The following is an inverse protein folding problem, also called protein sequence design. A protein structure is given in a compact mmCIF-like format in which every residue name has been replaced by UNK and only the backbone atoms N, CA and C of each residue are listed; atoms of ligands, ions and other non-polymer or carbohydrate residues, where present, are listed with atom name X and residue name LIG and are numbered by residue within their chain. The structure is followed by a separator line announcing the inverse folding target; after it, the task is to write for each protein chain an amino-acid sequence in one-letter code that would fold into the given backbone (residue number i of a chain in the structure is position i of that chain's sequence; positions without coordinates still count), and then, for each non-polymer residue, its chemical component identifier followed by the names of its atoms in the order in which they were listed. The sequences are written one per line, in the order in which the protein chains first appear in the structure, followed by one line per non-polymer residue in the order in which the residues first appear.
data_IF_612101105987
#
_entry.id   IF_612101105987
#
_cell.length_a   1.000
_cell.length_b   1.000
_cell.length_c   1.000
_cell.angle_alpha   90.00
_cell.angle_beta   90.00
_cell.angle_gamma   90.00
#
_symmetry.space_group_name_H-M   'P 1'
#
loop_
_entity.id
_entity.type
_entity.pdbx_description
1 polymer ?
#
# COMPACT_ATOMS: atom_id res chain seq x y z
N UNK A 1 -18.50 -22.88 36.03
CA UNK A 1 -17.35 -22.33 35.26
C UNK A 1 -17.73 -22.12 33.38
N UNK A 2 -18.67 -22.51 32.96
CA UNK A 2 -19.35 -21.80 31.38
C UNK A 2 -19.58 -20.44 30.67
N UNK A 3 -20.06 -20.43 32.35
CA UNK A 3 -20.50 -18.38 32.25
C UNK A 3 -19.67 -17.24 32.16
N UNK A 4 -18.16 -17.64 32.70
CA UNK A 4 -17.02 -16.45 32.66
C UNK A 4 -16.68 -16.76 31.22
N UNK A 5 -16.15 -18.21 30.96
CA UNK A 5 -15.48 -18.35 29.73
C UNK A 5 -16.41 -17.46 28.83
N UNK A 6 -17.49 -17.70 28.65
CA UNK A 6 -18.52 -17.19 27.27
C UNK A 6 -18.66 -15.67 27.46
N UNK A 7 -18.61 -15.07 28.79
CA UNK A 7 -18.18 -13.60 28.71
C UNK A 7 -16.94 -12.80 28.42
N UNK A 8 -15.85 -13.82 28.60
CA UNK A 8 -14.87 -13.78 27.90
C UNK A 8 -14.34 -13.63 26.41
N UNK A 9 -15.08 -14.69 25.85
CA UNK A 9 -15.72 -15.02 24.53
C UNK A 9 -15.77 -13.89 23.67
N UNK A 10 -17.51 -13.80 24.45
CA UNK A 10 -18.22 -12.67 23.72
C UNK A 10 -17.02 -10.89 23.55
N UNK A 11 -16.18 -10.46 25.14
CA UNK A 11 -15.36 -9.14 25.21
C UNK A 11 -14.55 -9.46 24.01
N UNK A 12 -13.74 -10.75 23.88
CA UNK A 12 -12.27 -10.61 23.33
C UNK A 12 -13.44 -10.20 21.78
N UNK A 13 -14.53 -11.19 21.40
CA UNK A 13 -14.81 -10.95 19.99
C UNK A 13 -15.13 -9.09 19.77
N UNK A 14 -15.86 -8.44 20.79
CA UNK A 14 -16.22 -7.28 20.30
C UNK A 14 -14.80 -6.67 20.46
N UNK A 15 -13.68 -6.68 21.22
CA UNK A 15 -12.70 -5.99 20.89
C UNK A 15 -11.67 -6.13 19.98
N UNK A 16 -11.96 -7.55 18.99
CA UNK A 16 -11.90 -7.67 17.58
C UNK A 16 -13.04 -6.68 16.87
N UNK A 17 -13.84 -7.32 16.72
CA UNK A 17 -14.75 -6.19 15.76
C UNK A 17 -14.26 -4.81 15.81
N UNK A 18 -14.05 -3.79 17.18
CA UNK A 18 -13.68 -2.92 17.29
C UNK A 18 -12.73 -1.97 16.51
N UNK A 19 -11.35 -3.28 16.97
CA UNK A 19 -10.26 -2.96 15.51
C UNK A 19 -10.19 -3.10 14.14
N UNK A 20 -11.04 -4.29 13.93
CA UNK A 20 -11.29 -4.19 12.20
C UNK A 20 -11.88 -3.07 11.76
N UNK A 21 -13.05 -2.60 12.89
CA UNK A 21 -13.79 -1.36 12.27
C UNK A 21 -12.54 0.16 12.51
N UNK A 22 -12.00 0.30 13.75
CA UNK A 22 -10.92 1.23 13.38
C UNK A 22 -9.87 1.27 12.18
N UNK A 23 -9.18 0.07 12.16
CA UNK A 23 -8.27 -0.58 11.01
C UNK A 23 -9.29 -0.10 9.58
N UNK A 24 -10.19 -0.74 9.17
CA UNK A 24 -10.80 -0.35 8.01
C UNK A 24 -11.52 0.97 8.13
N UNK A 25 -11.71 1.50 9.11
CA UNK A 25 -12.06 3.27 8.60
C UNK A 25 -10.50 4.12 8.41
N UNK A 26 -9.45 3.96 9.40
CA UNK A 26 -8.13 4.56 9.28
C UNK A 26 -7.56 4.05 7.50
N UNK A 27 -7.62 3.22 7.07
CA UNK A 27 -7.40 2.67 5.93
C UNK A 27 -8.45 3.09 5.08
N UNK A 28 -9.47 3.50 5.02
CA UNK A 28 -10.46 4.33 4.39
C UNK A 28 -9.71 5.58 4.42
N UNK A 29 -9.74 6.02 4.90
CA UNK A 29 -9.18 7.55 5.19
C UNK A 29 -7.79 7.94 4.20
N UNK A 30 -6.64 7.18 4.59
CA UNK A 30 -5.72 6.75 3.51
C UNK A 30 -5.92 6.82 2.22
N UNK A 31 -6.91 5.76 1.56
CA UNK A 31 -7.12 5.65 0.68
C UNK A 31 -7.45 6.97 -0.06
N UNK A 32 -8.90 7.50 0.40
CA UNK A 32 -9.25 8.91 0.42
C UNK A 32 -8.07 9.70 0.22
N UNK A 33 -7.23 9.98 0.95
CA UNK A 33 -6.05 10.92 0.82
C UNK A 33 -4.94 10.38 -0.61
N UNK A 34 -4.64 9.55 -0.81
CA UNK A 34 -4.28 9.15 -2.27
C UNK A 34 -4.88 9.34 -3.00
N UNK A 35 -6.52 9.15 -3.40
CA UNK A 35 -7.62 9.79 -4.19
C UNK A 35 -7.24 11.40 -4.67
N UNK A 36 -7.52 11.93 -2.97
CA UNK A 36 -6.96 13.52 -3.75
C UNK A 36 -5.79 13.82 -3.83
N UNK A 37 -4.63 13.63 -3.47
CA UNK A 37 -3.40 13.66 -3.95
C UNK A 37 -3.54 13.59 -5.47
N UNK A 38 -4.04 12.46 -5.89
CA UNK A 38 -3.39 12.21 -7.78
C UNK A 38 -4.51 12.88 -7.94
N UNK A 39 -5.92 13.44 -7.99
CA UNK A 39 -6.93 14.62 -8.26
C UNK A 39 -6.22 15.53 -8.46
N UNK A 40 -5.60 15.98 -7.12
CA UNK A 40 -4.90 17.33 -7.21
C UNK A 40 -3.32 17.22 -7.94
N UNK A 41 -2.85 16.34 -8.97
CA UNK A 41 -1.50 16.24 -9.40
C UNK A 41 -0.55 16.05 -8.60
N UNK A 42 -0.75 15.89 -7.09
CA UNK A 42 0.31 16.01 -6.26
C UNK A 42 0.98 14.35 -6.05
N UNK A 43 1.79 14.08 -6.55
CA UNK A 43 2.98 12.91 -6.66
C UNK A 43 3.09 12.21 -5.27
N UNK A 44 3.42 12.99 -4.19
CA UNK A 44 3.83 12.30 -2.80
C UNK A 44 2.74 12.41 -2.06
N UNK A 45 1.89 13.14 -2.34
CA UNK A 45 0.35 12.84 -1.79
C UNK A 45 -0.57 11.86 -2.14
N UNK A 46 -0.65 11.63 -2.99
CA UNK A 46 -0.63 10.00 -3.66
C UNK A 46 -0.27 8.94 -3.35
N UNK A 47 1.28 9.06 -3.54
CA UNK A 47 1.54 7.92 -3.20
C UNK A 47 1.72 7.38 -1.63
N UNK A 48 1.85 8.63 -0.88
CA UNK A 48 1.83 8.20 0.71
C UNK A 48 0.61 7.53 1.31
N UNK A 49 -0.50 8.85 0.72
CA UNK A 49 -2.07 7.68 1.09
C UNK A 49 -2.17 6.34 0.83
N UNK A 50 -1.57 6.23 -0.95
CA UNK A 50 -2.12 4.52 -1.09
C UNK A 50 -1.23 3.94 -0.66
N UNK A 51 0.33 4.07 -0.19
CA UNK A 51 1.13 3.44 0.31
C UNK A 51 1.00 3.16 2.23
N UNK A 52 -0.02 4.07 2.82
CA UNK A 52 -0.39 4.14 4.30
C UNK A 52 -1.40 2.81 4.38
N UNK A 53 -2.65 3.09 2.94
CA UNK A 53 -3.73 2.40 3.16
C UNK A 53 -3.51 0.82 2.97
N UNK A 54 -2.05 0.49 1.97
CA UNK A 54 -1.59 -1.10 2.24
C UNK A 54 -0.89 -1.27 3.21
N UNK A 55 0.06 -0.61 4.41
CA UNK A 55 0.10 -0.85 4.92
C UNK A 55 -1.17 -1.33 6.23
N UNK A 56 -1.64 -0.33 6.30
CA UNK A 56 -2.71 -0.54 6.82
C UNK A 56 -3.43 -2.10 6.84
N UNK A 57 -2.95 -3.32 6.27
CA UNK A 57 -3.37 -4.48 5.62
C UNK A 57 -4.15 -5.19 6.43
N UNK A 58 -5.85 -5.21 6.02
CA UNK A 58 -7.04 -6.25 6.44
C UNK A 58 -7.11 -7.12 4.81
N UNK A 59 -7.42 -8.57 5.46
CA UNK A 59 -7.47 -9.56 4.74
C UNK A 59 -8.61 -9.48 3.73
N UNK A 60 -8.80 -9.42 2.64
CA UNK A 60 -10.06 -9.17 1.30
C UNK A 60 -10.56 -7.90 1.26
N UNK A 61 -9.75 -6.77 2.13
CA UNK A 61 -9.75 -5.45 1.71
C UNK A 61 -9.74 -5.15 0.16
N UNK A 62 -10.79 -4.82 -0.44
CA UNK A 62 -10.26 -4.15 -1.99
C UNK A 62 -9.55 -2.86 -2.40
N UNK A 63 -9.59 -2.45 -1.10
CA UNK A 63 -8.43 -1.17 -0.77
C UNK A 63 -7.31 -1.38 -1.60
N UNK A 64 -6.94 -2.90 -0.64
CA UNK A 64 -5.63 -2.78 -1.07
C UNK A 64 -4.92 -3.01 -2.24
N UNK A 65 -5.18 -3.95 -2.71
CA UNK A 65 -5.47 -4.08 -4.44
C UNK A 65 -5.44 -2.88 -5.29
N UNK A 66 -6.55 -2.19 -4.99
CA UNK A 66 -6.88 -0.64 -5.20
C UNK A 66 -5.55 0.53 -5.50
N UNK A 67 -5.10 0.09 -4.36
CA UNK A 67 -4.01 1.31 -3.86
C UNK A 67 -2.90 0.42 -4.30
N UNK A 68 -2.68 -0.77 -4.74
CA UNK A 68 -1.75 -1.12 -5.41
C UNK A 68 -1.33 -0.61 -7.14
N UNK A 69 -2.51 -0.62 -7.37
CA UNK A 69 -3.02 -0.69 -8.96
C UNK A 69 -2.67 0.88 -9.02
N UNK A 70 -2.90 1.85 -8.05
CA UNK A 70 -3.04 3.47 -8.74
C UNK A 70 -1.75 3.42 -7.90
N UNK A 71 -0.84 3.07 -6.87
CA UNK A 71 0.87 3.38 -6.98
C UNK A 71 1.47 2.83 -8.13
N UNK A 72 0.99 1.59 -9.19
CA UNK A 72 1.82 1.44 -10.28
C UNK A 72 1.48 2.16 -11.57
N UNK A 73 0.22 2.65 -11.51
CA UNK A 73 0.05 3.85 -12.43
C UNK A 73 0.48 5.19 -12.49
N UNK A 74 0.84 5.33 -11.43
CA UNK A 74 1.38 6.58 -10.93
C UNK A 74 3.12 6.31 -11.35
N UNK A 75 3.66 5.69 -11.09
CA UNK A 75 4.63 4.69 -11.73
C UNK A 75 4.88 4.53 -12.99
N UNK A 76 4.25 3.98 -13.85
CA UNK A 76 3.95 3.98 -15.32
C UNK A 76 3.82 5.38 -16.09
N UNK A 77 2.91 6.38 -15.29
CA UNK A 77 2.88 7.65 -16.14
C UNK A 77 3.82 8.31 -15.64
N UNK A 78 4.89 8.34 -14.71
CA UNK A 78 6.31 9.04 -14.61
C UNK A 78 7.05 7.98 -15.92
N UNK A 79 6.92 7.16 -15.39
CA UNK A 79 8.30 6.36 -16.96
C UNK A 79 7.57 7.09 -17.92
N UNK A 80 6.67 7.05 -18.38
CA UNK A 80 5.98 7.86 -19.98
C UNK A 80 6.34 9.59 -20.00
N UNK A 81 6.49 10.39 -18.91
CA UNK A 81 7.31 11.62 -18.42
C UNK A 81 8.43 11.91 -18.54
N UNK A 82 9.46 10.34 -18.73
CA UNK A 82 10.87 10.55 -18.52
C UNK A 82 11.10 11.07 -16.88
N UNK A 83 10.18 11.02 -15.85
CA UNK A 83 10.38 11.18 -14.78
C UNK A 83 10.89 9.94 -13.81
N UNK A 84 12.29 9.74 -13.89
CA UNK A 84 12.86 8.17 -13.51
C UNK A 84 12.82 8.50 -11.89
N UNK A 85 13.22 9.32 -11.67
CA UNK A 85 13.03 9.61 -10.05
C UNK A 85 11.23 9.30 -9.21
N UNK A 86 10.54 10.44 -10.06
CA UNK A 86 9.19 9.58 -9.37
C UNK A 86 8.99 7.92 -9.52
N UNK A 87 8.74 7.65 -11.03
CA UNK A 87 8.69 6.31 -11.10
C UNK A 87 9.68 5.09 -10.18
N UNK A 88 10.69 5.45 -9.98
CA UNK A 88 11.38 4.39 -8.84
C UNK A 88 11.18 4.97 -7.43
N UNK A 89 10.39 5.93 -7.40
CA UNK A 89 9.90 6.60 -5.86
C UNK A 89 8.44 5.39 -5.99
N UNK A 90 7.69 5.42 -7.02
CA UNK A 90 6.19 4.76 -6.76
C UNK A 90 6.92 3.21 -6.94
N UNK A 91 7.71 2.84 -7.49
CA UNK A 91 8.00 1.09 -7.17
C UNK A 91 8.14 1.08 -6.34
N UNK A 92 9.29 1.67 -5.43
CA UNK A 92 9.92 1.19 -4.38
C UNK A 92 9.05 1.83 -2.92
N UNK A 93 8.22 2.32 -2.68
CA UNK A 93 6.95 2.31 -2.07
C UNK A 93 6.39 1.53 -2.20
N UNK A 94 5.79 1.03 -3.51
CA UNK A 94 4.98 0.06 -3.67
C UNK A 94 5.29 -1.22 -3.12
N UNK A 95 6.52 -1.40 -3.31
CA UNK A 95 7.64 -2.95 -3.00
C UNK A 95 7.51 -2.86 -1.72
N UNK A 96 7.94 -2.32 -0.88
CA UNK A 96 8.22 -1.64 0.85
C UNK A 96 6.78 -1.48 1.47
N UNK A 97 5.81 -1.08 1.16
CA UNK A 97 4.43 -1.43 1.24
C UNK A 97 4.00 -2.46 1.97
N UNK A 98 4.31 -3.23 0.64
CA UNK A 98 3.62 -5.27 0.62
C UNK A 98 5.00 -5.85 1.81
N UNK A 99 6.11 -5.50 1.66
CA UNK A 99 7.21 -5.55 2.75
C UNK A 99 7.03 -5.76 4.05
N UNK A 100 6.11 -4.09 4.40
CA UNK A 100 5.95 -3.60 5.57
C UNK A 100 4.40 -5.14 6.05
N UNK A 101 3.69 -5.31 5.26
CA UNK A 101 3.14 -6.30 5.59
C UNK A 101 2.72 -8.09 5.96
N UNK A 102 4.24 -8.38 5.97
CA UNK A 102 4.65 -9.53 5.80
C UNK A 102 4.12 -9.91 7.42
N UNK A 103 3.66 -11.28 7.82
CA UNK A 103 3.60 -11.92 8.49
C UNK A 103 3.68 -13.38 8.46
N UNK A 104 2.28 -14.20 8.45
CA UNK A 104 2.55 -15.74 8.19
C UNK A 104 2.78 -16.23 6.66
N UNK A 105 2.32 -15.24 5.68
CA UNK A 105 2.68 -15.13 4.33
C UNK A 105 2.94 -14.07 3.51
N UNK A 106 3.70 -13.98 2.61
CA UNK A 106 3.78 -12.69 1.78
C UNK A 106 2.88 -12.56 1.07
N UNK A 107 1.80 -11.05 1.34
CA UNK A 107 1.27 -10.66 0.74
C UNK A 107 1.90 -9.68 -0.90
N UNK A 108 1.05 -9.80 -1.72
CA UNK A 108 1.48 -9.29 -3.01
C UNK A 108 2.77 -9.27 -3.91
N UNK A 109 2.79 -10.94 -3.51
CA UNK A 109 3.74 -11.31 -4.14
C UNK A 109 4.53 -10.87 -5.62
N UNK A 110 3.28 -10.73 -6.50
CA UNK A 110 3.23 -10.45 -7.55
C UNK A 110 3.24 -8.98 -7.76
N UNK A 111 2.82 -8.25 -6.56
CA UNK A 111 3.30 -6.80 -7.09
C UNK A 111 4.97 -6.43 -6.91
N UNK A 112 5.15 -6.87 -5.93
CA UNK A 112 6.54 -7.39 -5.67
C UNK A 112 7.57 -7.48 -6.46
N UNK A 113 7.49 -8.64 -7.38
CA UNK A 113 7.71 -8.98 -8.08
C UNK A 113 7.97 -8.51 -10.08
N UNK A 114 7.03 -7.50 -9.77
CA UNK A 114 7.08 -6.81 -10.66
C UNK A 114 7.58 -5.19 -11.14
N UNK A 115 7.44 -4.63 -9.40
CA UNK A 115 8.27 -4.07 -9.03
C UNK A 115 9.77 -3.73 -9.03
N UNK A 116 10.17 -5.33 -8.48
CA UNK A 116 11.63 -5.51 -8.81
C UNK A 116 12.46 -5.90 -10.25
N UNK A 117 11.46 -6.29 -11.01
CA UNK A 117 11.59 -5.96 -12.73
C UNK A 117 11.84 -4.21 -12.62
N UNK A 118 10.75 -3.52 -12.75
CA UNK A 118 10.64 -2.29 -13.12
C UNK A 118 11.39 -1.54 -12.49
N UNK A 119 12.30 -1.59 -11.09
CA UNK A 119 13.60 -1.07 -10.48
C UNK A 119 15.05 -1.35 -11.22
N UNK A 120 15.24 -2.88 -11.71
CA UNK A 120 16.21 -2.79 -12.16
C UNK A 120 16.04 -2.36 -13.56
N UNK A 121 15.41 -2.11 -14.07
CA UNK A 121 15.13 -1.57 -15.62
C UNK A 121 16.15 0.14 -15.07
N UNK A 122 15.24 0.86 -14.27
CA UNK A 122 15.47 1.92 -14.50
C UNK A 122 16.61 2.42 -13.42
N UNK A 123 16.72 1.93 -12.35
CA UNK A 123 17.85 1.90 -11.92
C UNK A 123 19.33 2.31 -13.01
N UNK A 124 19.76 2.02 -13.88
CA UNK A 124 20.82 1.93 -14.32
C UNK A 124 20.59 3.33 -15.79
N UNK A 125 19.21 3.39 -15.88
CA UNK A 125 19.14 4.69 -16.67
C UNK A 125 19.17 6.12 -15.78
N UNK A 126 18.56 5.97 -14.35
CA UNK A 126 18.97 7.16 -13.45
C UNK A 126 20.12 7.09 -12.94
N UNK A 127 21.74 6.33 -13.37
CA UNK A 127 22.79 6.51 -12.86
C UNK A 127 23.64 7.23 -14.15
N UNK A 128 22.93 7.09 -14.99
CA UNK A 128 23.22 7.45 -16.36
C UNK A 128 23.00 8.95 -16.41
N UNK A 129 21.72 9.36 -16.03
CA UNK A 129 21.35 10.80 -15.84
C UNK A 129 22.01 11.49 -14.72
N UNK A 130 22.57 10.91 -13.72
CA UNK A 130 23.23 11.76 -13.14
C UNK A 130 24.47 12.70 -13.58
N UNK A 131 24.35 14.19 -13.61
CA UNK A 131 25.44 14.97 -13.63
C UNK A 131 27.10 14.21 -13.08
#
# INVERSE_FOLDING_TARGET
MARPLITILTALLLSMLLLIANVNHRQKTQYLEGVKGEKAGDFMVALTGYESAIRMYLPFSSRIEASATRIWALGEAAERRGDIDQALAAYRSLRSAFYGTRWLRQPGADWISRCDKKIAALVPIRKGNQP
#
